data_IF_605384910663
#
_entry.id   IF_605384910663
#
_cell.length_a   1.000
_cell.length_b   1.000
_cell.length_c   1.000
_cell.angle_alpha   90.00
_cell.angle_beta   90.00
_cell.angle_gamma   90.00
#
_symmetry.space_group_name_H-M   'P 1'
#
loop_
_entity.id
_entity.type
_entity.pdbx_description
1 polymer ?
#
# COMPACT_ATOMS: atom_id res chain seq x y z
N UNK A 1 6.64 1.60 32.70
CA UNK A 1 5.48 0.55 32.25
C UNK A 1 5.32 -0.01 33.82
N UNK A 2 6.04 -0.50 35.01
CA UNK A 2 5.56 -0.97 35.87
C UNK A 2 5.04 -0.27 37.33
N UNK A 3 4.41 1.12 36.79
CA UNK A 3 3.70 1.79 37.69
C UNK A 3 2.47 2.14 37.04
N UNK A 4 2.10 1.99 36.19
CA UNK A 4 0.93 2.69 35.42
C UNK A 4 0.28 1.31 34.67
N UNK A 5 0.59 0.13 34.25
CA UNK A 5 0.30 -1.09 33.46
C UNK A 5 -0.14 -0.45 32.15
N UNK A 6 0.31 -0.28 31.54
CA UNK A 6 -0.32 0.42 30.29
C UNK A 6 1.19 1.38 29.55
N UNK A 7 1.43 1.16 27.99
CA UNK A 7 2.54 2.31 27.55
C UNK A 7 1.77 3.92 27.31
N UNK A 8 2.76 4.58 27.76
CA UNK A 8 2.26 6.04 27.76
C UNK A 8 2.79 7.00 26.80
N UNK A 9 3.77 6.04 25.81
CA UNK A 9 4.41 6.72 24.64
C UNK A 9 4.79 5.54 23.57
N UNK A 10 3.76 5.62 22.32
CA UNK A 10 4.49 4.87 21.16
C UNK A 10 5.09 5.47 20.09
N UNK A 11 6.08 5.03 19.70
CA UNK A 11 6.74 5.50 18.40
C UNK A 11 6.01 5.43 17.32
N UNK A 12 5.92 6.09 16.15
CA UNK A 12 5.09 6.08 15.05
C UNK A 12 5.98 5.21 14.00
N UNK A 13 5.54 4.51 12.98
CA UNK A 13 6.41 3.10 12.65
C UNK A 13 7.52 4.23 11.72
N UNK A 14 7.11 5.26 11.16
CA UNK A 14 8.38 6.12 10.76
C UNK A 14 9.80 5.53 11.43
N UNK A 15 9.78 6.13 12.34
CA UNK A 15 11.13 5.91 13.18
C UNK A 15 11.48 4.37 13.50
N UNK A 16 10.69 3.78 13.40
CA UNK A 16 11.70 2.42 12.89
C UNK A 16 12.16 1.96 11.88
N UNK A 17 11.53 2.38 10.72
CA UNK A 17 11.97 2.59 10.05
C UNK A 17 13.03 3.50 9.51
N UNK A 18 13.21 4.69 9.61
CA UNK A 18 14.43 5.84 9.65
C UNK A 18 15.46 5.32 10.45
N UNK A 19 15.29 4.38 11.10
CA UNK A 19 16.16 3.57 12.48
C UNK A 19 17.15 2.38 12.15
N UNK A 20 16.09 2.09 10.77
CA UNK A 20 16.40 0.71 10.18
C UNK A 20 15.96 -0.80 11.44
N UNK A 21 15.22 -0.03 12.28
CA UNK A 21 15.31 -1.06 13.78
C UNK A 21 13.86 -1.69 13.50
N UNK A 22 13.83 -2.70 13.95
CA UNK A 22 12.77 -4.07 13.86
C UNK A 22 11.77 -3.28 14.67
N UNK A 23 10.28 -3.50 14.03
CA UNK A 23 9.30 -3.05 14.65
C UNK A 23 8.40 -3.91 15.98
N UNK A 24 8.12 -3.59 17.37
CA UNK A 24 7.73 -3.77 17.92
C UNK A 24 7.05 -5.58 18.12
N UNK A 25 7.01 -6.20 18.66
CA UNK A 25 5.29 -6.82 18.60
C UNK A 25 4.31 -6.76 18.68
N UNK A 26 3.42 -7.69 18.45
CA UNK A 26 1.96 -6.95 18.34
C UNK A 26 1.20 -6.86 20.00
N UNK A 27 1.65 -7.65 20.46
CA UNK A 27 1.43 -7.60 22.01
C UNK A 27 1.75 -6.47 22.75
N UNK A 28 2.64 -5.52 21.84
CA UNK A 28 3.05 -4.25 22.34
C UNK A 28 2.60 -3.26 21.91
N UNK A 29 1.55 -3.14 20.91
CA UNK A 29 1.05 -2.07 20.47
C UNK A 29 -0.94 -1.95 21.14
N UNK A 30 -0.85 -2.99 22.35
CA UNK A 30 -2.17 -2.64 22.78
C UNK A 30 -3.54 -2.60 22.23
N UNK A 31 -3.57 -3.80 21.35
CA UNK A 31 -4.57 -3.52 20.39
C UNK A 31 -4.69 -2.20 19.27
N UNK A 32 -3.72 -1.63 19.08
CA UNK A 32 -3.49 -0.67 17.90
C UNK A 32 -4.34 0.16 17.88
N UNK A 33 -4.46 1.01 19.44
CA UNK A 33 -5.17 1.64 19.63
C UNK A 33 -4.75 3.53 18.79
N UNK A 34 -3.34 3.41 18.29
CA UNK A 34 -3.32 4.31 17.48
C UNK A 34 -2.45 4.43 16.32
N UNK A 35 -3.11 3.21 15.52
CA UNK A 35 -2.93 2.87 14.52
C UNK A 35 -3.64 4.45 13.08
N UNK A 36 -4.52 5.10 13.27
CA UNK A 36 -4.50 6.31 12.65
C UNK A 36 -3.34 6.96 12.85
N UNK A 37 -2.90 7.01 13.74
CA UNK A 37 -1.64 7.88 13.98
C UNK A 37 -0.09 7.21 13.35
N UNK A 38 -0.38 6.01 12.64
CA UNK A 38 1.21 5.45 11.68
C UNK A 38 1.69 4.73 12.98
N UNK A 39 0.84 3.94 14.19
CA UNK A 39 1.51 3.61 15.23
C UNK A 39 1.55 1.99 14.90
N UNK A 40 2.08 1.15 14.18
CA UNK A 40 1.80 -0.25 14.57
C UNK A 40 1.37 -0.92 13.28
N UNK A 41 1.11 0.25 12.37
CA UNK A 41 -0.01 -0.13 10.81
C UNK A 41 1.20 -1.03 9.86
N UNK A 42 2.61 -0.81 9.92
CA UNK A 42 3.55 -1.55 9.52
C UNK A 42 3.16 -3.07 10.10
N UNK A 43 3.95 -2.82 11.50
CA UNK A 43 3.67 -4.25 12.17
C UNK A 43 2.27 -5.34 11.83
N UNK A 44 1.31 -4.68 11.92
CA UNK A 44 -0.04 -4.97 11.62
C UNK A 44 -0.25 -5.58 10.28
N UNK A 45 0.15 -5.30 9.27
CA UNK A 45 0.36 -5.16 7.96
C UNK A 45 1.38 -6.39 7.53
N UNK A 46 2.42 -6.63 8.35
CA UNK A 46 3.25 -7.78 8.30
C UNK A 46 2.63 -8.97 8.47
N UNK A 47 1.86 -9.24 9.73
CA UNK A 47 1.65 -9.98 10.50
C UNK A 47 0.50 -10.22 9.76
N UNK A 48 -0.68 -9.46 9.33
CA UNK A 48 -1.95 -10.10 8.52
C UNK A 48 -1.20 -10.68 7.35
N UNK A 49 -0.28 -10.32 6.46
CA UNK A 49 0.76 -10.69 5.23
C UNK A 49 1.40 -11.99 5.44
N UNK A 50 1.75 -11.98 6.54
CA UNK A 50 2.17 -13.67 7.26
C UNK A 50 0.90 -14.93 7.41
N UNK A 51 -0.11 -14.22 7.70
CA UNK A 51 -0.93 -15.64 7.73
C UNK A 51 -2.22 -15.68 7.30
N UNK A 52 -2.13 -15.02 5.95
CA UNK A 52 -2.43 -14.89 4.79
C UNK A 52 -2.14 -15.43 3.30
N UNK A 53 -1.74 -16.29 3.50
CA UNK A 53 -1.05 -17.30 2.59
C UNK A 53 -2.14 -18.04 1.40
N UNK A 54 -2.69 -18.49 2.07
CA UNK A 54 -3.77 -19.27 2.17
C UNK A 54 -4.95 -18.70 0.88
N UNK A 55 -5.32 -17.16 1.42
CA UNK A 55 -6.23 -16.63 0.69
C UNK A 55 -5.75 -16.00 -0.93
N UNK A 56 -4.37 -15.82 -1.18
CA UNK A 56 -3.96 -15.34 -2.11
C UNK A 56 -4.59 -15.97 -3.27
N UNK A 57 -4.50 -15.88 -4.24
CA UNK A 57 -4.84 -16.92 -5.60
C UNK A 57 -3.63 -17.74 -5.78
N UNK A 58 -3.66 -18.53 -6.59
CA UNK A 58 -2.51 -19.96 -6.95
C UNK A 58 -2.22 -19.04 -7.73
N UNK A 59 -2.35 -18.35 -9.13
CA UNK A 59 -1.80 -18.20 -9.94
C UNK A 59 -2.55 -16.97 -10.91
N UNK A 60 -1.79 -15.69 -11.58
CA UNK A 60 -2.08 -14.68 -12.00
C UNK A 60 -1.60 -15.04 -13.58
N UNK A 61 -2.54 -14.73 -14.52
CA UNK A 61 -1.86 -14.52 -16.06
C UNK A 61 -0.37 -13.68 -15.99
N UNK A 62 0.69 -14.93 -16.24
CA UNK A 62 2.28 -14.26 -16.07
C UNK A 62 2.10 -12.94 -16.87
N UNK A 63 1.68 -12.37 -17.85
CA UNK A 63 1.70 -11.23 -18.55
C UNK A 63 1.58 -9.80 -18.05
N UNK A 64 0.56 -9.56 -16.57
CA UNK A 64 0.00 -8.82 -15.75
C UNK A 64 0.96 -8.66 -14.67
N UNK A 65 1.15 -7.41 -14.61
CA UNK A 65 1.84 -6.74 -13.73
C UNK A 65 0.95 -6.35 -12.65
N UNK A 66 1.28 -6.06 -11.64
CA UNK A 66 0.31 -5.28 -10.33
C UNK A 66 1.14 -4.07 -9.55
N UNK A 67 1.07 -3.33 -9.48
CA UNK A 67 2.04 -1.95 -9.12
C UNK A 67 1.13 -1.32 -8.11
N UNK A 68 1.89 -1.50 -6.72
CA UNK A 68 1.30 -1.08 -6.11
C UNK A 68 2.11 0.59 -5.27
N UNK A 69 1.47 1.65 -5.41
CA UNK A 69 1.75 2.41 -4.99
C UNK A 69 1.79 3.27 -3.97
N UNK A 70 3.19 3.60 -3.29
CA UNK A 70 2.96 3.80 -1.91
C UNK A 70 4.19 5.09 -1.58
N UNK A 71 3.70 5.70 -0.85
CA UNK A 71 5.46 6.76 0.13
C UNK A 71 6.26 6.04 0.39
N UNK A 72 7.58 6.93 -0.03
CA UNK A 72 8.79 6.49 0.34
C UNK A 72 9.08 5.64 1.70
N UNK A 73 8.35 6.41 2.97
CA UNK A 73 8.46 5.32 4.03
C UNK A 73 7.91 3.93 4.10
N UNK A 74 6.82 3.10 3.54
CA UNK A 74 6.75 2.61 3.39
C UNK A 74 7.34 0.98 2.01
N UNK A 75 7.95 2.15 1.36
CA UNK A 75 8.44 0.98 -0.24
C UNK A 75 8.72 -0.16 0.65
N UNK A 76 10.09 0.02 1.26
CA UNK A 76 11.18 -1.20 1.70
C UNK A 76 9.77 -2.04 1.98
N UNK A 77 8.98 -1.95 3.15
CA UNK A 77 8.03 -3.12 3.70
C UNK A 77 7.52 -3.46 2.36
N UNK A 78 6.70 -2.92 1.47
CA UNK A 78 5.72 -3.38 0.22
C UNK A 78 6.79 -3.81 -0.31
N UNK A 79 8.02 -3.48 -0.67
CA UNK A 79 9.27 -4.65 -1.38
C UNK A 79 9.09 -5.89 -0.56
N UNK A 80 9.14 -6.19 0.77
CA UNK A 80 9.47 -7.47 1.04
C UNK A 80 7.99 -8.01 0.79
N UNK A 81 7.33 -7.64 0.95
CA UNK A 81 5.75 -8.04 1.13
C UNK A 81 5.40 -8.83 -0.72
N UNK A 82 5.89 -8.03 -1.71
CA UNK A 82 5.85 -8.07 -3.22
C UNK A 82 7.21 -9.07 -3.56
N UNK A 83 8.29 -9.18 -2.84
CA UNK A 83 9.04 -10.32 -2.81
C UNK A 83 8.43 -11.91 -2.39
N UNK A 84 7.69 -11.82 -1.46
CA UNK A 84 7.09 -12.60 -0.79
C UNK A 84 5.92 -13.16 -1.87
N UNK A 85 4.88 -12.67 -2.00
CA UNK A 85 3.74 -12.46 -2.97
C UNK A 85 4.41 -13.08 -4.83
N UNK A 86 5.20 -12.76 -5.00
CA UNK A 86 5.89 -13.11 -6.51
C UNK A 86 6.38 -14.33 -6.20
N UNK A 87 7.57 -14.78 -5.03
CA UNK A 87 7.77 -16.20 -4.95
C UNK A 87 7.07 -17.68 -4.39
N UNK A 88 5.48 -16.73 -3.56
CA UNK A 88 4.82 -18.26 -3.14
C UNK A 88 3.60 -18.50 -4.46
N UNK A 89 3.12 -16.97 -4.61
CA UNK A 89 1.73 -17.22 -5.38
C UNK A 89 2.27 -16.61 -7.07
N UNK A 90 3.66 -16.74 -7.45
CA UNK A 90 3.77 -16.51 -9.10
C UNK A 90 3.57 -15.51 -9.34
N UNK A 91 3.19 -14.06 -8.86
CA UNK A 91 2.38 -13.23 -9.13
C UNK A 91 3.88 -12.89 -9.52
N UNK A 92 3.45 -11.10 -10.01
CA UNK A 92 4.35 -10.15 -10.52
C UNK A 92 4.25 -8.54 -10.12
N UNK A 93 3.95 -8.96 -8.72
CA UNK A 93 3.67 -7.57 -7.73
C UNK A 93 5.03 -6.72 -7.95
N UNK A 94 4.65 -5.35 -7.99
CA UNK A 94 6.12 -4.17 -8.10
C UNK A 94 5.77 -3.53 -7.46
N UNK A 95 6.70 -2.63 -6.45
CA UNK A 95 6.37 -1.63 -5.84
C UNK A 95 6.34 -0.23 -6.67
N UNK A 96 5.61 0.53 -6.44
CA UNK A 96 5.92 2.21 -7.27
C UNK A 96 6.12 3.33 -6.16
N UNK A 97 7.31 3.47 -5.35
CA UNK A 97 7.73 4.46 -4.54
C UNK A 97 7.25 5.71 -5.45
N UNK A 98 6.17 6.87 -4.57
CA UNK A 98 6.12 8.19 -4.66
C UNK A 98 6.72 9.32 -3.83
N UNK A 99 7.39 10.08 -4.23
CA UNK A 99 7.82 11.18 -3.80
C UNK A 99 6.87 12.37 -3.60
N UNK A 100 6.58 13.06 -2.91
CA UNK A 100 5.59 13.33 -2.60
C UNK A 100 6.48 15.47 -2.60
N UNK A 101 5.98 15.99 -4.10
CA UNK A 101 6.33 17.31 -4.53
C UNK A 101 5.62 17.97 -3.97
N UNK A 102 4.13 17.71 -3.41
CA UNK A 102 3.36 19.20 -3.24
C UNK A 102 3.34 19.34 -1.61
N UNK A 103 3.01 18.63 -0.92
CA UNK A 103 4.09 19.21 0.25
C UNK A 103 4.97 18.87 0.85
N UNK A 104 6.08 18.81 0.08
CA UNK A 104 7.75 18.40 0.11
C UNK A 104 8.24 17.29 0.15
N UNK A 105 9.56 16.98 0.14
CA UNK A 105 10.20 15.50 -0.35
C UNK A 105 10.51 15.28 1.02
N UNK A 106 10.33 15.70 2.05
CA UNK A 106 10.07 15.31 3.55
C UNK A 106 9.04 15.05 4.53
N UNK A 107 7.75 14.88 2.97
CA UNK A 107 6.79 14.22 3.73
C UNK A 107 6.66 12.75 2.97
N UNK A 108 6.86 12.09 3.56
CA UNK A 108 7.11 10.56 2.53
C UNK A 108 6.06 9.26 3.37
N UNK A 109 4.86 9.56 3.82
CA UNK A 109 4.10 8.88 4.05
C UNK A 109 2.87 8.30 3.11
N UNK A 110 2.50 7.22 2.74
CA UNK A 110 1.40 7.42 1.63
C UNK A 110 0.41 8.19 1.79
N UNK A 111 -0.31 8.32 2.66
CA UNK A 111 -1.79 8.97 3.31
C UNK A 111 -1.75 10.63 2.75
N UNK A 112 -0.49 10.90 2.42
CA UNK A 112 -0.20 12.58 1.95
C UNK A 112 0.32 12.39 0.83
N UNK A 113 0.44 11.30 -0.12
CA UNK A 113 0.31 11.63 -1.28
C UNK A 113 -0.44 12.06 -2.47
N UNK A 114 -0.01 12.95 -3.44
CA UNK A 114 -1.73 13.46 -4.04
C UNK A 114 -1.85 13.18 -5.52
N UNK A 115 -2.42 13.59 -6.22
CA UNK A 115 -2.82 12.66 -7.35
C UNK A 115 -2.18 13.57 -8.66
N UNK A 116 -1.67 14.36 -8.23
CA UNK A 116 -0.04 15.07 -8.80
C UNK A 116 0.67 14.27 -8.87
N UNK A 117 1.29 13.69 -7.84
CA UNK A 117 2.47 13.29 -7.65
C UNK A 117 2.36 11.68 -8.17
N UNK A 118 1.27 11.16 -7.83
CA UNK A 118 1.39 9.74 -8.25
C UNK A 118 1.11 9.80 -10.21
N UNK A 119 0.04 10.90 -10.64
CA UNK A 119 0.86 10.94 -12.08
C UNK A 119 2.07 11.38 -12.75
N UNK A 120 2.66 11.65 -12.46
CA UNK A 120 4.12 12.02 -12.60
C UNK A 120 5.37 10.89 -12.23
N UNK A 121 4.81 9.75 -11.41
CA UNK A 121 5.29 9.19 -11.28
C UNK A 121 4.86 7.69 -12.14
N UNK A 122 3.96 7.45 -12.94
CA UNK A 122 3.14 6.85 -13.44
C UNK A 122 3.74 7.29 -14.55
N UNK A 123 3.82 8.59 -15.37
CA UNK A 123 4.49 9.23 -16.49
C UNK A 123 5.77 8.52 -16.88
N UNK A 124 6.61 8.49 -15.83
CA UNK A 124 8.14 7.82 -16.06
C UNK A 124 8.37 6.70 -15.95
N UNK A 125 7.26 6.13 -15.22
CA UNK A 125 7.94 4.39 -14.68
C UNK A 125 7.10 3.77 -15.64
N UNK A 126 7.71 2.27 -16.33
CA UNK A 126 7.53 1.45 -17.23
C UNK A 126 6.17 0.46 -16.98
N UNK A 127 5.18 0.98 -17.63
CA UNK A 127 4.07 0.31 -16.80
C UNK A 127 3.88 0.04 -18.44
N UNK A 128 2.85 -1.19 -18.45
CA UNK A 128 2.22 -1.82 -19.71
C UNK A 128 0.49 -1.64 -19.82
N UNK A 129 0.20 -1.32 -20.75
CA UNK A 129 -1.01 -1.33 -20.37
C UNK A 129 -2.10 -2.61 -20.08
N UNK A 130 -1.79 -3.15 -20.29
CA UNK A 130 -2.26 -4.58 -19.60
C UNK A 130 -2.03 -4.83 -17.89
N UNK A 131 -1.14 -3.96 -17.35
CA UNK A 131 -0.77 -4.33 -15.76
C UNK A 131 -1.83 -3.11 -15.07
N UNK A 132 -2.34 -3.31 -14.09
CA UNK A 132 -3.13 -2.65 -12.82
C UNK A 132 -1.64 -2.17 -11.84
N UNK A 133 -2.80 -0.72 -11.57
CA UNK A 133 -2.02 0.07 -10.87
C UNK A 133 -3.02 0.50 -9.57
N UNK A 134 -2.63 -0.43 -8.16
CA UNK A 134 -3.10 -0.42 -6.98
C UNK A 134 -2.92 1.24 -6.41
N UNK A 135 -4.02 1.96 -6.25
CA UNK A 135 -4.10 3.21 -5.32
C UNK A 135 -4.44 3.11 -4.13
N UNK A 136 -3.73 3.23 -3.05
CA UNK A 136 -4.10 2.51 -1.50
C UNK A 136 -5.18 3.96 -1.61
N UNK A 137 -6.58 3.48 -1.12
CA UNK A 137 -7.48 4.28 -0.83
C UNK A 137 -7.49 5.45 0.45
N UNK A 138 -6.48 5.30 1.43
CA UNK A 138 -5.69 6.46 2.25
C UNK A 138 -4.97 7.45 1.74
N UNK A 139 -5.09 7.63 0.56
CA UNK A 139 -4.55 8.61 -0.57
C UNK A 139 -6.14 9.43 -0.51
N UNK A 140 -7.03 9.41 -0.25
CA UNK A 140 -8.11 10.20 -0.97
C UNK A 140 -8.41 10.77 0.10
N UNK A 141 -9.31 12.25 0.36
CA UNK A 141 -10.23 12.38 1.42
C UNK A 141 -11.59 11.42 2.01
N UNK A 142 -11.38 11.34 2.64
CA UNK A 142 -12.39 10.03 3.49
C UNK A 142 -14.12 10.07 3.10
N UNK A 143 -14.29 9.50 2.22
CA UNK A 143 -15.57 9.14 1.21
C UNK A 143 -15.88 10.07 0.29
N UNK A 144 -14.72 10.81 -0.71
CA UNK A 144 -14.28 11.09 -1.75
C UNK A 144 -13.65 10.34 -2.92
N UNK A 145 -14.01 10.19 -3.85
CA UNK A 145 -12.95 9.85 -5.38
C UNK A 145 -11.57 10.88 -5.41
N UNK A 146 -11.37 11.83 -4.17
CA UNK A 146 -10.74 13.27 -4.45
C UNK A 146 -9.44 13.05 -3.95
N UNK A 147 -8.15 13.54 -4.34
CA UNK A 147 -6.52 13.10 -3.19
C UNK A 147 -6.74 14.89 -2.66
N UNK A 148 -6.23 14.96 -1.84
CA UNK A 148 -5.59 15.94 -1.40
C UNK A 148 -5.26 17.34 -1.86
N UNK A 149 -4.77 17.30 -3.41
CA UNK A 149 -4.47 18.77 -4.14
C UNK A 149 -5.72 18.69 -5.10
N UNK A 150 -6.52 18.07 -5.21
CA UNK A 150 -8.17 18.17 -5.83
C UNK A 150 -8.19 17.42 -6.79
N UNK A 151 -7.02 17.08 -7.19
CA UNK A 151 -7.18 15.76 -8.33
C UNK A 151 -8.25 14.47 -8.20
N UNK A 152 -9.06 14.31 -9.38
CA UNK A 152 -10.16 13.14 -8.88
C UNK A 152 -9.55 11.73 -9.53
N UNK A 153 -9.67 10.55 -9.14
CA UNK A 153 -9.54 9.03 -9.61
C UNK A 153 -9.58 9.06 -10.72
N UNK A 154 -10.76 9.61 -11.67
CA UNK A 154 -10.91 9.70 -13.05
C UNK A 154 -9.79 10.39 -13.80
N UNK A 155 -9.34 11.46 -13.00
CA UNK A 155 -8.05 12.50 -13.81
C UNK A 155 -7.17 11.88 -14.03
N UNK A 156 -6.81 10.81 -13.22
CA UNK A 156 -5.63 9.99 -12.84
C UNK A 156 -5.77 8.83 -13.88
N UNK A 157 -6.68 8.11 -14.03
CA UNK A 157 -6.98 7.88 -14.93
C UNK A 157 -7.01 8.06 -16.53
N UNK A 158 -7.38 9.01 -16.93
CA UNK A 158 -7.38 9.41 -17.85
C UNK A 158 -6.13 9.57 -18.44
N UNK A 159 -4.93 10.24 -17.32
CA UNK A 159 -3.68 10.36 -17.63
C UNK A 159 -2.81 9.32 -17.67
N UNK A 160 -3.21 7.97 -18.01
CA UNK A 160 -2.75 7.10 -17.28
C UNK A 160 -3.18 6.04 -18.43
N UNK A 161 -2.18 4.95 -19.02
CA UNK A 161 -2.60 3.65 -20.14
C UNK A 161 -2.62 2.51 -18.91
N UNK A 162 -2.59 2.45 -17.90
CA UNK A 162 -2.51 1.38 -16.93
C UNK A 162 -4.00 1.44 -16.53
N UNK A 163 -4.25 0.28 -15.97
CA UNK A 163 -5.92 -0.19 -15.22
C UNK A 163 -5.58 0.40 -13.55
N UNK A 164 -6.23 1.70 -13.22
CA UNK A 164 -6.16 2.12 -12.02
C UNK A 164 -7.18 2.14 -11.25
N UNK A 165 -6.51 1.19 -9.83
CA UNK A 165 -7.97 0.50 -9.06
C UNK A 165 -7.36 0.85 -7.99
N UNK A 166 -8.29 1.71 -7.10
CA UNK A 166 -8.71 2.41 -5.72
C UNK A 166 -8.53 0.91 -5.36
N UNK A 167 -8.00 0.38 -3.76
CA UNK A 167 -7.90 -0.68 -3.07
C UNK A 167 -7.58 -0.19 -1.78
N UNK A 168 -8.35 -0.92 -0.46
CA UNK A 168 -8.06 -0.24 1.20
C UNK A 168 -6.51 -0.67 1.34
N UNK A 169 -6.18 0.13 1.94
CA UNK A 169 -4.87 0.07 2.08
C UNK A 169 -4.29 -0.87 3.09
N UNK A 170 -4.88 -1.94 2.96
CA UNK A 170 -4.85 -3.41 4.19
C UNK A 170 -4.54 -4.58 2.97
N UNK A 171 -4.05 -5.42 3.86
CA UNK A 171 -3.83 -6.90 3.31
C UNK A 171 -5.09 -7.60 2.90
N UNK A 172 -6.01 -7.67 3.59
CA UNK A 172 -7.55 -8.04 3.29
C UNK A 172 -8.08 -7.11 1.78
N UNK A 173 -7.75 -5.76 1.73
CA UNK A 173 -8.02 -5.68 0.41
C UNK A 173 -7.51 -5.49 -0.91
N UNK A 174 -6.30 -5.51 -0.58
CA UNK A 174 -4.61 -6.09 -1.94
C UNK A 174 -5.45 -7.63 -1.82
N UNK A 175 -5.91 -8.44 -1.02
CA UNK A 175 -6.18 -10.12 -1.57
C UNK A 175 -7.81 -10.16 -2.25
N UNK A 176 -8.63 -9.23 -1.83
CA UNK A 176 -10.26 -9.04 -2.24
C UNK A 176 -9.94 -8.39 -4.01
N UNK A 177 -9.00 -7.31 -4.28
CA UNK A 177 -8.44 -6.72 -5.27
C UNK A 177 -8.11 -7.24 -6.29
N UNK A 178 -7.10 -8.67 -5.88
CA UNK A 178 -6.22 -9.58 -6.54
C UNK A 178 -7.43 -10.91 -7.03
N UNK A 179 -8.21 -11.33 -6.30
CA UNK A 179 -9.30 -12.22 -6.41
C UNK A 179 -10.13 -11.89 -7.35
N UNK A 180 -10.34 -10.42 -7.33
CA UNK A 180 -11.33 -9.40 -8.32
C UNK A 180 -11.17 -9.72 -9.74
N UNK A 181 -9.48 -10.07 -9.89
CA UNK A 181 -8.79 -9.73 -11.37
C UNK A 181 -9.13 -11.19 -11.72
N UNK A 182 -8.93 -12.04 -11.21
CA UNK A 182 -8.93 -13.35 -11.15
C UNK A 182 -10.40 -14.14 -11.55
N UNK A 183 -11.22 -13.51 -10.96
CA UNK A 183 -12.56 -13.59 -11.20
C UNK A 183 -13.54 -13.15 -12.41
N UNK A 184 -12.73 -12.21 -13.00
CA UNK A 184 -13.59 -11.91 -14.02
C UNK A 184 -14.00 -12.22 -14.97
N UNK A 185 -12.86 -13.79 -15.44
CA UNK A 185 -12.65 -14.57 -16.36
C UNK A 185 -13.62 -15.88 -16.22
N UNK A 186 -14.22 -16.24 -15.78
CA UNK A 186 -15.57 -17.26 -15.34
C UNK A 186 -16.87 -16.93 -16.21
N UNK A 187 -16.80 -15.74 -16.63
CA UNK A 187 -18.50 -15.75 -17.43
C UNK A 187 -18.36 -14.84 -18.99
N UNK A 188 -18.30 -15.66 -19.87
CA UNK A 188 -17.76 -15.85 -21.15
C UNK A 188 -18.19 -17.40 -22.06
#
# INVERSE_FOLDING_TARGET
LKKLGTRFVFAADEWYIKAAAPFPADEEYEDYLQIDNGVGSARRFLTELAESDLLWPQAMQKETAIWIVTGLSAASILEEAAVRMNRIHQMQVRVLPVENSFFGKTVTVTGLLTGSDIGKALEVSVIGTNDYVFVPDITLRSGENVFLDGTTVEDLKKGSSANIIVVPGCVSGLIDAVNSLNGGYHNG
#
